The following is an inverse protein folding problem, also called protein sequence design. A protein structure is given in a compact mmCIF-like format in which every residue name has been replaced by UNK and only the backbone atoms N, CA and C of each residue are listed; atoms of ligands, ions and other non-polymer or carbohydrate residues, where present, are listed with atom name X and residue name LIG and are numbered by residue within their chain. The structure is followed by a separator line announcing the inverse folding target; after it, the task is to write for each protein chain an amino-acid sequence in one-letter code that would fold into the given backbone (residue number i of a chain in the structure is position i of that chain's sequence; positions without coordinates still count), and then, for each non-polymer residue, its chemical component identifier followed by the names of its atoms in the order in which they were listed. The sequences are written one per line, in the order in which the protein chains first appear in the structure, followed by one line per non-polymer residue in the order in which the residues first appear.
data_IF_442179644392
#
_entry.id   IF_442179644392
#
_cell.length_a   1.000
_cell.length_b   1.000
_cell.length_c   1.000
_cell.angle_alpha   90.00
_cell.angle_beta   90.00
_cell.angle_gamma   90.00
#
_symmetry.space_group_name_H-M   'P 1'
#
loop_
_entity.id
_entity.type
_entity.pdbx_description
1 polymer ?
#
# COMPACT_ATOMS: atom_id res chain seq x y z
N UNK A 1 22.98 -23.63 10.26
CA UNK A 1 23.29 -21.87 10.30
C UNK A 1 23.46 -21.22 8.74
N UNK A 2 22.23 -20.64 8.71
CA UNK A 2 22.48 -19.61 7.43
C UNK A 2 22.13 -18.20 8.00
N UNK A 3 22.55 -17.00 7.82
CA UNK A 3 22.96 -15.90 8.88
C UNK A 3 21.41 -14.97 7.67
N UNK A 4 20.49 -15.28 8.63
CA UNK A 4 20.28 -13.66 8.50
C UNK A 4 20.78 -12.39 8.39
N UNK A 5 20.70 -11.97 7.44
CA UNK A 5 21.31 -10.40 7.03
C UNK A 5 20.73 -10.23 5.66
N UNK A 6 19.72 -9.07 5.54
CA UNK A 6 19.73 -8.75 4.81
C UNK A 6 17.86 -7.65 4.80
N UNK A 7 18.34 -6.85 6.00
CA UNK A 7 17.20 -5.18 6.43
C UNK A 7 18.03 -4.45 5.29
N UNK A 8 17.68 -4.23 4.28
CA UNK A 8 18.31 -2.62 3.47
C UNK A 8 18.81 -1.76 5.06
N UNK A 9 19.97 -1.11 4.30
CA UNK A 9 20.60 0.12 5.34
C UNK A 9 20.13 0.88 5.56
N UNK A 10 19.52 1.18 6.79
CA UNK A 10 18.49 2.71 7.33
C UNK A 10 19.79 4.01 6.73
N UNK A 11 19.40 4.43 6.69
CA UNK A 11 20.00 5.65 6.05
C UNK A 11 20.25 6.53 5.27
N UNK A 12 19.02 7.16 4.69
CA UNK A 12 18.92 8.52 4.21
C UNK A 12 18.15 9.24 4.61
N UNK A 13 18.32 10.46 4.58
CA UNK A 13 16.84 11.46 5.29
C UNK A 13 16.07 11.79 4.30
N UNK A 14 14.57 12.02 4.49
CA UNK A 14 13.47 12.17 3.50
C UNK A 14 13.42 13.82 2.97
N UNK A 15 14.71 14.58 3.70
CA UNK A 15 14.86 16.01 2.98
C UNK A 15 14.89 16.46 1.74
N UNK A 16 14.74 15.00 0.83
CA UNK A 16 14.77 14.95 -0.75
C UNK A 16 13.10 15.01 -1.29
N UNK A 17 11.97 14.71 -0.57
CA UNK A 17 11.11 15.05 -1.28
C UNK A 17 10.84 16.33 -2.00
N UNK A 18 11.59 16.21 -2.68
CA UNK A 18 11.23 17.37 -3.84
C UNK A 18 10.33 17.70 -4.65
N UNK A 19 9.71 19.02 -4.92
CA UNK A 19 8.85 19.79 -5.54
C UNK A 19 8.43 19.06 -6.71
N UNK A 20 8.98 18.76 -7.51
CA UNK A 20 9.16 17.98 -8.76
C UNK A 20 9.13 16.82 -9.26
N UNK A 21 8.13 16.27 -9.49
CA UNK A 21 8.71 14.68 -9.69
C UNK A 21 8.91 14.35 -11.14
N UNK A 22 9.45 15.05 -12.32
CA UNK A 22 9.99 14.78 -13.51
C UNK A 22 11.61 14.55 -12.97
N UNK A 23 11.97 13.35 -13.46
CA UNK A 23 13.52 13.20 -13.35
C UNK A 23 13.92 14.07 -14.40
N UNK A 24 15.16 15.15 -14.34
CA UNK A 24 15.65 15.73 -15.75
C UNK A 24 16.34 14.73 -16.73
N UNK A 25 16.15 15.02 -18.12
CA UNK A 25 16.16 14.35 -18.94
C UNK A 25 17.89 13.94 -18.95
N UNK A 26 18.35 14.31 -18.30
CA UNK A 26 20.22 14.60 -18.71
C UNK A 26 20.59 13.56 -17.44
N UNK A 27 19.95 13.88 -16.29
CA UNK A 27 19.73 12.57 -14.73
C UNK A 27 19.51 11.52 -15.46
N UNK A 28 18.64 11.52 -16.14
CA UNK A 28 18.20 9.82 -16.53
C UNK A 28 19.29 9.49 -17.27
N UNK A 29 19.25 10.21 -18.74
CA UNK A 29 20.68 9.71 -19.62
C UNK A 29 22.28 9.20 -18.70
N UNK A 30 22.74 10.05 -18.18
CA UNK A 30 23.50 9.48 -16.84
C UNK A 30 23.37 8.53 -16.44
N UNK A 31 22.32 7.87 -15.78
CA UNK A 31 22.00 7.08 -14.86
C UNK A 31 22.27 5.62 -16.14
N UNK A 32 21.93 5.44 -17.13
CA UNK A 32 22.54 4.73 -18.28
C UNK A 32 23.06 3.68 -18.37
N UNK A 33 24.62 4.89 -18.14
CA UNK A 33 25.82 4.17 -18.05
C UNK A 33 26.63 3.29 -17.31
N UNK A 34 25.57 2.96 -15.95
CA UNK A 34 26.23 2.39 -14.77
C UNK A 34 25.55 0.75 -14.17
N UNK A 35 24.69 0.67 -15.15
CA UNK A 35 23.85 -0.49 -14.60
C UNK A 35 24.12 -1.60 -15.58
N UNK A 36 24.28 -3.00 -14.88
CA UNK A 36 24.75 -4.23 -15.02
C UNK A 36 23.81 -4.93 -16.26
N UNK A 37 24.17 -4.78 -18.00
CA UNK A 37 23.24 -5.61 -18.81
C UNK A 37 22.25 -6.60 -18.10
N UNK A 38 21.04 -6.34 -18.41
CA UNK A 38 20.00 -7.37 -18.00
C UNK A 38 19.38 -7.09 -16.47
N UNK A 39 19.23 -5.29 -16.18
CA UNK A 39 18.22 -4.91 -15.30
C UNK A 39 17.46 -4.96 -15.79
N UNK A 40 16.34 -5.05 -14.36
CA UNK A 40 14.72 -5.55 -15.00
C UNK A 40 14.07 -3.81 -14.01
N UNK A 41 12.80 -3.69 -15.28
CA UNK A 41 12.30 -2.46 -14.13
C UNK A 41 10.80 -3.09 -14.78
N UNK A 42 9.65 -2.48 -14.10
CA UNK A 42 8.23 -3.05 -14.75
C UNK A 42 6.74 -2.66 -13.38
N UNK A 43 5.97 -2.81 -13.66
CA UNK A 43 4.90 -2.71 -12.74
C UNK A 43 4.27 -3.67 -12.71
N UNK A 44 3.46 -3.90 -11.52
CA UNK A 44 3.23 -4.91 -10.67
C UNK A 44 1.89 -4.33 -10.16
N UNK A 45 0.96 -4.84 -10.46
CA UNK A 45 -0.50 -4.60 -9.74
C UNK A 45 -1.09 -5.94 -8.59
N UNK A 46 -1.30 -5.30 -7.61
CA UNK A 46 -1.78 -6.03 -6.76
C UNK A 46 -3.23 -6.02 -5.90
N UNK A 47 -3.91 -6.57 -6.41
CA UNK A 47 -5.01 -7.31 -6.32
C UNK A 47 -5.46 -8.25 -5.71
N UNK A 48 -7.16 -8.53 -5.47
CA UNK A 48 -7.58 -9.45 -4.38
C UNK A 48 -8.80 -8.56 -3.35
N UNK A 49 -9.57 -9.49 -3.09
CA UNK A 49 -10.45 -8.91 -2.48
C UNK A 49 -10.66 -8.05 -0.98
N UNK A 50 -11.37 -7.46 -0.06
CA UNK A 50 -11.16 -6.46 0.83
C UNK A 50 -10.35 -7.46 1.95
N UNK A 51 -9.75 -7.00 2.66
CA UNK A 51 -8.88 -7.18 4.02
C UNK A 51 -8.08 -8.35 4.19
N UNK A 52 -7.55 -9.27 2.77
CA UNK A 52 -6.85 -10.24 2.82
C UNK A 52 -4.70 -9.79 2.83
N UNK A 53 -4.70 -8.43 2.92
CA UNK A 53 -3.35 -8.03 3.40
C UNK A 53 -3.08 -7.47 1.94
N UNK A 54 -3.53 -6.72 0.91
CA UNK A 54 -3.15 -6.32 -0.29
C UNK A 54 -1.69 -5.01 0.32
N UNK A 55 -2.34 -3.87 0.95
CA UNK A 55 -1.85 -2.87 1.57
C UNK A 55 -0.72 -3.20 2.81
N UNK A 56 -0.66 -4.48 3.64
CA UNK A 56 0.20 -4.84 4.48
C UNK A 56 1.42 -5.38 3.56
N UNK A 57 0.83 -6.36 2.33
CA UNK A 57 1.80 -6.79 1.63
C UNK A 57 2.38 -5.61 1.12
N UNK A 58 2.28 -4.89 0.00
CA UNK A 58 2.88 -3.60 -0.20
C UNK A 58 3.74 -2.60 0.45
N UNK A 59 3.20 -2.44 2.15
CA UNK A 59 4.49 -1.97 2.94
C UNK A 59 5.56 -2.81 3.06
N UNK A 60 5.64 -3.86 3.34
CA UNK A 60 6.74 -5.38 3.69
C UNK A 60 7.29 -5.19 2.19
N UNK A 61 6.69 -5.25 1.09
CA UNK A 61 7.78 -5.10 -0.25
C UNK A 61 8.61 -3.90 -0.59
N UNK A 62 8.04 -3.08 0.29
CA UNK A 62 8.75 -1.49 0.14
C UNK A 62 9.92 -1.30 1.30
N UNK A 63 9.21 -1.83 2.84
CA UNK A 63 9.85 -1.86 3.68
C UNK A 63 9.87 -0.37 4.06
N UNK A 64 8.91 0.18 4.09
CA UNK A 64 8.36 1.27 4.67
C UNK A 64 6.69 1.71 4.42
N UNK A 65 6.28 2.12 5.36
CA UNK A 65 4.65 2.21 5.82
C UNK A 65 3.99 3.57 4.67
N UNK A 66 3.88 3.28 3.46
CA UNK A 66 3.16 3.84 2.33
C UNK A 66 1.57 3.58 1.90
N UNK A 67 1.24 3.14 2.50
CA UNK A 67 -0.10 2.78 2.18
C UNK A 67 -0.87 2.49 3.68
N UNK A 68 -2.09 2.90 3.80
CA UNK A 68 -3.32 2.66 5.03
C UNK A 68 -3.54 1.11 5.35
N UNK A 69 -3.93 1.31 6.77
CA UNK A 69 -3.91 -0.50 6.39
C UNK A 69 -5.40 -0.60 8.15
N UNK A 70 -6.29 -0.90 7.57
CA UNK A 70 -7.58 -0.98 8.35
C UNK A 70 -8.47 -2.70 8.25
N UNK A 71 -9.03 -2.83 9.11
CA UNK A 71 -9.86 -4.23 9.16
C UNK A 71 -11.21 -3.74 8.58
N UNK A 72 -11.36 -2.98 8.44
CA UNK A 72 -12.61 -2.18 7.55
C UNK A 72 -12.32 -2.27 5.94
N UNK A 73 -13.53 -2.40 5.22
CA UNK A 73 -12.99 -2.19 3.63
C UNK A 73 -12.85 -1.13 3.40
N UNK A 74 -12.73 -1.06 2.13
CA UNK A 74 -12.68 0.54 1.41
C UNK A 74 -11.62 1.29 2.13
N UNK A 75 -10.51 0.52 2.86
CA UNK A 75 -9.28 1.46 3.32
C UNK A 75 -8.74 2.37 2.15
N UNK A 76 -8.36 1.31 1.18
CA UNK A 76 -7.36 2.17 -0.01
C UNK A 76 -8.53 2.94 -1.05
N UNK A 77 -8.62 4.32 -1.06
CA UNK A 77 -9.55 4.60 -1.63
C UNK A 77 -8.80 5.33 -3.33
N UNK A 78 -7.26 5.67 -2.89
CA UNK A 78 -6.59 6.57 -4.02
C UNK A 78 -5.63 5.03 -4.25
N UNK A 79 -4.97 5.45 -5.69
CA UNK A 79 -4.19 4.29 -6.50
C UNK A 79 -2.78 4.50 -5.82
N UNK A 80 -2.08 3.97 -4.74
CA UNK A 80 -0.73 4.02 -4.27
C UNK A 80 0.28 3.44 -5.06
N UNK A 81 1.40 4.24 -5.72
CA UNK A 81 2.24 3.60 -6.34
C UNK A 81 3.38 3.38 -5.25
N UNK A 82 4.14 2.19 -4.85
CA UNK A 82 5.03 1.59 -4.58
C UNK A 82 6.51 1.21 -4.96
N UNK A 83 7.61 1.71 -4.67
CA UNK A 83 8.85 2.03 -5.52
C UNK A 83 9.74 0.95 -4.48
N UNK A 84 10.31 -0.02 -5.25
CA UNK A 84 11.11 -1.55 -4.48
C UNK A 84 12.13 -1.13 -5.61
N UNK A 85 13.65 -0.95 -5.06
CA UNK A 85 14.73 -1.13 -6.04
C UNK A 85 15.94 -1.75 -5.32
N UNK A 86 16.62 -2.82 -5.89
CA UNK A 86 17.72 -3.23 -5.58
C UNK A 86 18.59 -3.27 -6.78
N UNK A 87 19.78 -4.02 -6.67
CA UNK A 87 21.34 -4.01 -7.52
C UNK A 87 20.64 -4.43 -9.29
N UNK A 88 19.40 -4.97 -9.29
CA UNK A 88 19.07 -5.76 -10.24
C UNK A 88 17.58 -5.51 -10.69
N UNK A 89 17.06 -5.43 -9.98
CA UNK A 89 15.46 -4.69 -10.25
C UNK A 89 14.67 -3.81 -10.25
N UNK A 90 13.85 -2.82 -10.87
CA UNK A 90 12.71 -2.21 -9.96
C UNK A 90 11.57 -2.38 -10.33
N UNK A 91 10.87 -2.64 -9.15
CA UNK A 91 9.64 -2.95 -8.99
C UNK A 91 8.78 -1.68 -8.68
N UNK A 92 7.78 -2.08 -9.49
CA UNK A 92 6.43 -0.58 -9.37
C UNK A 92 5.51 -1.15 -9.65
N UNK A 93 5.06 -1.47 -7.56
CA UNK A 93 4.06 -1.66 -6.99
C UNK A 93 2.85 -0.68 -6.96
N UNK A 94 1.37 -1.25 -7.75
CA UNK A 94 0.37 -0.50 -7.50
C UNK A 94 -1.07 -1.45 -6.92
N UNK A 95 -0.98 -0.08 -5.45
CA UNK A 95 -2.08 -1.09 -4.46
C UNK A 95 -3.43 -0.67 -5.32
N UNK A 96 -3.94 -2.05 -5.53
CA UNK A 96 -5.42 -1.47 -5.93
C UNK A 96 -6.45 -1.30 -4.47
N UNK A 97 -7.72 -0.58 -4.60
CA UNK A 97 -8.62 -0.77 -3.88
C UNK A 97 -9.46 -2.19 -3.91
N UNK A 98 -9.72 -2.82 -2.82
CA UNK A 98 -10.13 -4.18 -2.80
C UNK A 98 -11.66 -4.07 -3.96
N UNK A 99 -11.60 -5.63 -4.39
CA UNK A 99 -12.99 -5.38 -5.76
C UNK A 99 -13.95 -5.74 -4.92
N UNK A 100 -14.70 -4.84 -4.97
CA UNK A 100 -16.07 -4.76 -4.41
C UNK A 100 -16.72 -6.20 -4.95
N UNK A 101 -17.51 -6.87 -4.76
CA UNK A 101 -18.81 -7.15 -4.49
C UNK A 101 -20.01 -6.90 -4.44
N UNK A 102 -20.18 -6.61 -2.97
CA UNK A 102 -21.27 -6.44 -2.29
C UNK A 102 -22.06 -5.06 -2.82
N UNK A 103 -22.98 -4.69 -3.26
CA UNK A 103 -24.00 -2.92 -3.57
C UNK A 103 -23.14 -2.47 -4.66
N UNK A 104 -23.95 -2.55 -5.97
CA UNK A 104 -23.87 -1.46 -6.84
C UNK A 104 -24.74 -0.29 -6.12
N UNK A 105 -23.17 0.59 -5.99
CA UNK A 105 -23.13 2.13 -5.85
C UNK A 105 -22.43 2.69 -6.76
N UNK A 106 -22.45 4.06 -6.80
CA UNK A 106 -21.80 5.16 -7.48
C UNK A 106 -19.84 4.72 -7.30
N UNK A 107 -19.90 4.39 -5.85
CA UNK A 107 -18.26 4.32 -5.04
C UNK A 107 -17.41 3.29 -5.99
N UNK A 108 -18.88 1.73 -5.68
CA UNK A 108 -17.79 0.85 -5.51
C UNK A 108 -17.55 0.50 -7.11
N UNK A 109 -18.45 1.29 -7.99
CA UNK A 109 -18.20 1.34 -9.74
C UNK A 109 -16.72 2.32 -10.47
N UNK A 110 -16.82 3.10 -9.23
CA UNK A 110 -15.38 3.93 -9.87
C UNK A 110 -14.10 2.94 -9.29
N UNK A 111 -13.89 2.31 -7.58
CA UNK A 111 -13.34 1.75 -7.44
C UNK A 111 -13.27 0.86 -7.98
N UNK A 112 -13.85 -0.57 -8.82
CA UNK A 112 -14.06 -1.38 -9.80
C UNK A 112 -13.28 -0.96 -11.12
N UNK A 113 -13.52 0.21 -11.50
CA UNK A 113 -13.11 1.10 -12.75
C UNK A 113 -11.41 0.84 -12.44
N UNK A 114 -11.30 1.98 -11.46
CA UNK A 114 -9.74 1.60 -11.10
C UNK A 114 -8.64 0.43 -10.72
N UNK A 115 -9.40 -0.33 -10.62
CA UNK A 115 -8.73 -2.12 -10.34
C UNK A 115 -8.69 -2.70 -11.89
N UNK A 116 -9.38 -2.66 -12.83
CA UNK A 116 -9.83 -2.69 -14.26
C UNK A 116 -8.59 -1.67 -15.10
N UNK A 117 -8.06 -0.16 -14.84
CA UNK A 117 -7.50 0.06 -15.50
C UNK A 117 -5.66 -0.19 -15.00
N UNK A 118 -5.63 -0.70 -13.70
CA UNK A 118 -4.62 -0.67 -12.99
C UNK A 118 -4.26 -2.23 -13.67
N UNK A 119 -4.58 -2.83 -14.27
CA UNK A 119 -4.54 -4.24 -14.61
C UNK A 119 -4.56 -4.11 -15.94
N UNK A 120 -4.55 -3.35 -16.75
CA UNK A 120 -3.92 -2.77 -18.23
C UNK A 120 -2.58 -1.72 -17.97
N UNK A 121 -1.57 -2.84 -18.53
CA UNK A 121 -0.66 -2.17 -19.13
C UNK A 121 0.35 -2.19 -17.68
N UNK A 122 0.11 -3.10 -16.70
CA UNK A 122 1.05 -4.25 -15.90
C UNK A 122 2.25 -5.14 -16.71
N UNK A 123 3.09 -5.15 -16.08
CA UNK A 123 3.81 -6.85 -16.66
C UNK A 123 3.71 -8.07 -15.77
N UNK A 124 3.26 -8.07 -14.32
CA UNK A 124 2.80 -8.56 -13.87
C UNK A 124 1.80 -8.64 -12.76
N UNK A 125 0.58 -9.58 -11.93
CA UNK A 125 -0.45 -9.17 -11.26
C UNK A 125 0.07 -10.12 -9.99
N UNK A 126 -0.45 -10.21 -8.88
CA UNK A 126 -0.17 -10.28 -7.44
C UNK A 126 -1.94 -10.87 -7.26
N UNK A 127 -1.96 -11.72 -7.51
CA UNK A 127 -3.72 -11.77 -6.80
C UNK A 127 -3.68 -12.50 -5.24
N UNK A 128 -4.06 -11.45 -4.63
CA UNK A 128 -3.65 -12.22 -2.83
C UNK A 128 -5.35 -12.45 -2.42
N UNK A 129 -4.99 -13.73 -2.06
CA UNK A 129 -6.22 -14.77 -1.14
C UNK A 129 -5.37 -14.65 0.78
N UNK A 130 -6.41 -15.09 1.40
CA UNK A 130 -6.19 -15.16 2.39
C UNK A 130 -6.14 -16.74 2.68
N UNK A 131 -4.81 -17.43 3.56
CA UNK A 131 -4.71 -18.51 3.16
C UNK A 131 -5.62 -19.27 4.19
N UNK A 132 -5.31 -20.43 3.89
CA UNK A 132 -6.78 -21.18 4.19
C UNK A 132 -8.46 -20.85 4.00
N UNK A 133 -8.83 -19.93 3.29
CA UNK A 133 -9.92 -19.15 3.24
C UNK A 133 -10.27 -18.38 1.73
N UNK A 134 -10.51 -19.19 0.57
CA UNK A 134 -11.13 -18.97 -0.57
C UNK A 134 -12.72 -18.69 -0.57
N UNK A 135 -13.06 -17.88 -0.93
CA UNK A 135 -14.23 -17.53 -1.32
C UNK A 135 -15.34 -17.28 -2.58
N UNK A 136 -16.23 -16.96 -2.69
CA UNK A 136 -16.79 -16.53 -3.86
C UNK A 136 -16.72 -15.13 -4.28
N UNK A 137 -15.93 -14.24 -3.29
CA UNK A 137 -15.40 -12.49 -3.61
C UNK A 137 -14.09 -13.23 -4.06
N UNK A 138 -13.41 -14.44 -3.86
CA UNK A 138 -12.11 -14.20 -4.50
C UNK A 138 -12.61 -14.82 -5.78
N UNK A 139 -13.62 -15.84 -6.29
CA UNK A 139 -13.79 -16.40 -7.68
C UNK A 139 -13.97 -15.03 -8.56
N UNK A 140 -14.88 -13.53 -8.25
CA UNK A 140 -15.24 -12.96 -8.08
C UNK A 140 -14.00 -11.98 -8.80
N UNK A 141 -12.92 -12.13 -8.15
CA UNK A 141 -11.53 -11.49 -8.58
C UNK A 141 -10.61 -12.24 -10.02
N UNK A 142 -10.81 -13.12 -9.68
CA UNK A 142 -10.25 -13.89 -10.65
C UNK A 142 -11.09 -14.14 -11.99
N UNK A 143 -12.00 -13.42 -11.85
CA UNK A 143 -13.12 -13.35 -13.52
C UNK A 143 -12.64 -12.38 -14.16
N UNK A 144 -11.93 -11.10 -13.35
CA UNK A 144 -11.28 -9.90 -14.04
C UNK A 144 -9.54 -9.91 -14.42
N UNK A 145 -9.30 -11.32 -13.53
CA UNK A 145 -7.60 -11.19 -13.86
C UNK A 145 -7.22 -10.83 -15.57
N UNK A 146 -6.53 -10.48 -15.94
CA UNK A 146 -5.98 -10.52 -17.47
C UNK A 146 -5.41 -11.64 -17.38
N UNK A 147 -5.87 -12.28 -19.10
CA UNK A 147 -5.52 -13.91 -19.50
C UNK A 147 -4.41 -13.95 -20.14
N UNK A 148 -3.41 -12.97 -20.40
CA UNK A 148 -2.08 -12.36 -21.44
C UNK A 148 -1.15 -12.16 -20.52
N UNK A 149 -1.70 -11.71 -18.89
CA UNK A 149 -0.39 -11.16 -18.29
C UNK A 149 -0.16 -12.21 -17.09
N UNK A 150 1.09 -12.27 -16.72
CA UNK A 150 1.71 -13.39 -15.69
C UNK A 150 1.26 -13.22 -14.41
N UNK A 151 0.09 -14.06 -13.81
CA UNK A 151 -0.37 -13.56 -12.27
C UNK A 151 0.06 -14.47 -11.47
N UNK A 152 0.74 -14.21 -9.94
CA UNK A 152 1.42 -14.84 -9.31
C UNK A 152 0.33 -15.06 -7.98
N UNK A 153 -0.18 -16.10 -7.84
CA UNK A 153 -0.84 -16.61 -6.60
C UNK A 153 -0.37 -16.19 -5.40
N UNK A 154 -0.86 -15.27 -4.23
CA UNK A 154 -0.37 -15.06 -3.35
C UNK A 154 -0.92 -15.65 -1.93
N UNK A 155 -0.64 -16.70 -1.11
CA UNK A 155 -1.73 -17.13 0.16
C UNK A 155 -1.11 -16.21 1.21
N UNK A 156 -2.24 -15.58 1.67
CA UNK A 156 -1.65 -14.78 2.75
C UNK A 156 -1.75 -14.70 3.91
N UNK A 157 -0.96 -14.27 5.08
CA UNK A 157 -1.59 -14.72 6.42
C UNK A 157 -1.20 -16.17 7.11
N UNK A 158 -1.03 -16.44 6.62
CA UNK A 158 0.11 -18.49 7.12
C UNK A 158 0.31 -18.05 8.47
N UNK A 159 0.41 -17.19 9.01
CA UNK A 159 0.81 -17.00 10.16
C UNK A 159 -0.49 -17.42 11.21
N UNK A 160 -1.90 -17.15 10.71
CA UNK A 160 -3.15 -17.25 10.94
C UNK A 160 -3.41 -18.66 11.15
N UNK A 161 -3.74 -19.72 12.16
CA UNK A 161 -3.73 -20.87 12.63
C UNK A 161 -2.85 -21.80 12.10
N UNK A 162 -3.03 -23.24 12.92
CA UNK A 162 -2.27 -24.16 12.51
C UNK A 162 -2.22 -24.96 10.94
N UNK A 163 -2.35 -24.14 10.35
CA UNK A 163 -1.94 -24.91 8.92
C UNK A 163 -0.65 -25.45 8.76
N UNK A 164 -0.51 -26.32 8.74
CA UNK A 164 0.21 -27.39 8.22
C UNK A 164 0.88 -27.31 6.95
N UNK A 165 2.10 -27.61 6.62
CA UNK A 165 2.87 -27.68 4.62
C UNK A 165 1.47 -28.13 4.15
N UNK A 166 0.76 -29.39 4.84
CA UNK A 166 0.61 -30.27 3.57
C UNK A 166 -1.22 -29.37 3.51
N UNK A 167 -1.97 -28.87 4.13
CA UNK A 167 -3.26 -28.41 3.95
C UNK A 167 -2.42 -27.21 3.23
N UNK A 168 -1.41 -26.05 3.33
CA UNK A 168 -1.68 -25.32 2.61
C UNK A 168 -1.16 -25.29 1.29
N UNK A 169 -0.73 -26.57 1.08
CA UNK A 169 0.15 -27.10 -0.63
C UNK A 169 -1.29 -27.41 -1.34
N UNK A 170 -2.29 -28.38 -0.41
CA UNK A 170 -3.24 -28.80 -0.83
C UNK A 170 -4.32 -27.74 -1.29
N UNK A 171 -4.64 -26.19 -0.30
CA UNK A 171 -5.21 -25.18 -0.59
C UNK A 171 -4.91 -24.77 -1.76
N UNK A 172 -3.56 -24.40 -1.78
CA UNK A 172 -2.71 -23.51 -2.94
C UNK A 172 -3.43 -24.10 -4.50
N UNK A 173 -3.31 -25.78 -4.46
CA UNK A 173 -3.69 -26.76 -5.37
C UNK A 173 -5.19 -26.27 -5.48
N UNK A 174 -6.08 -25.98 -5.43
CA UNK A 174 -7.26 -26.14 -4.94
C UNK A 174 -7.43 -24.82 -5.71
N UNK A 175 -7.18 -23.93 -5.03
CA UNK A 175 -7.11 -22.15 -5.74
C UNK A 175 -6.74 -21.95 -7.29
N UNK A 176 -5.60 -23.18 -7.27
CA UNK A 176 -4.53 -23.16 -8.25
C UNK A 176 -5.61 -23.63 -9.74
N UNK A 177 -6.37 -24.57 -9.21
CA UNK A 177 -7.73 -25.05 -10.74
C UNK A 177 -8.29 -24.28 -10.86
N UNK A 178 -8.29 -22.88 -9.97
CA UNK A 178 -9.52 -22.09 -11.45
C UNK A 178 -9.00 -20.89 -12.16
N UNK A 179 -7.75 -20.86 -12.10
CA UNK A 179 -7.06 -19.89 -13.01
C UNK A 179 -5.99 -20.70 -13.34
N UNK A 180 -5.17 -20.63 -14.59
CA UNK A 180 -3.90 -20.56 -15.17
C UNK A 180 -2.89 -19.54 -14.56
N UNK A 181 -2.17 -19.80 -13.21
CA UNK A 181 -1.31 -18.86 -12.42
C UNK A 181 0.02 -19.20 -12.90
N UNK A 182 0.94 -18.21 -13.15
CA UNK A 182 2.28 -18.37 -13.73
C UNK A 182 2.97 -19.06 -12.87
N UNK A 183 2.71 -18.44 -11.08
CA UNK A 183 3.02 -19.41 -9.96
C UNK A 183 2.76 -19.03 -8.73
N UNK A 184 3.22 -19.32 -7.71
CA UNK A 184 2.79 -19.18 -6.05
C UNK A 184 3.30 -18.72 -5.13
N UNK A 185 2.91 -18.41 -3.80
CA UNK A 185 3.87 -18.03 -2.71
C UNK A 185 2.78 -17.82 -1.69
N UNK A 186 3.13 -18.63 -0.62
CA UNK A 186 2.55 -18.45 0.81
C UNK A 186 3.78 -17.32 1.45
N UNK A 187 2.80 -16.22 2.26
CA UNK A 187 3.27 -14.87 3.04
C UNK A 187 2.77 -14.67 4.32
N UNK A 188 3.54 -14.12 5.16
CA UNK A 188 2.85 -13.80 6.06
C UNK A 188 2.92 -12.16 6.02
N UNK A 189 2.29 -11.17 5.14
CA UNK A 189 2.58 -9.93 4.91
C UNK A 189 3.10 -9.23 6.02
N UNK A 190 1.98 -9.71 7.33
CA UNK A 190 1.96 -9.00 8.93
C UNK A 190 3.77 -9.41 9.43
N UNK A 191 4.19 -10.55 9.00
CA UNK A 191 5.43 -11.14 10.00
C UNK A 191 6.78 -10.71 8.47
N UNK A 192 6.48 -10.27 7.36
CA UNK A 192 8.05 -10.53 6.57
C UNK A 192 7.96 -11.81 5.67
N UNK A 193 7.18 -12.96 6.29
CA UNK A 193 7.66 -14.53 5.75
C UNK A 193 7.56 -14.27 4.46
N UNK A 194 8.30 -14.64 3.33
CA UNK A 194 7.80 -15.50 2.02
C UNK A 194 8.19 -14.01 0.56
N UNK A 195 8.65 -12.39 1.54
CA UNK A 195 8.32 -11.26 0.45
C UNK A 195 9.24 -11.76 -0.10
N UNK A 196 10.85 -12.05 0.14
CA UNK A 196 11.80 -12.36 -0.94
C UNK A 196 11.80 -13.19 -1.75
N UNK A 197 11.12 -14.19 -1.51
CA UNK A 197 10.75 -14.94 -2.63
C UNK A 197 9.83 -15.27 -3.79
N UNK A 198 8.91 -13.84 -3.18
CA UNK A 198 7.75 -13.14 -4.03
C UNK A 198 8.50 -12.05 -5.15
N UNK A 199 9.30 -11.55 -4.43
CA UNK A 199 10.45 -10.87 -5.37
C UNK A 199 11.14 -11.66 -6.60
N UNK A 200 12.15 -12.29 -6.25
CA UNK A 200 12.57 -13.26 -6.88
C UNK A 200 11.89 -13.99 -7.81
N UNK A 201 10.48 -14.46 -7.54
CA UNK A 201 9.19 -15.16 -8.67
C UNK A 201 8.79 -14.27 -9.45
N UNK A 202 8.78 -12.83 -9.02
CA UNK A 202 8.17 -11.52 -10.13
C UNK A 202 9.25 -11.07 -10.71
N UNK A 203 10.50 -11.22 -10.48
CA UNK A 203 11.78 -10.25 -11.24
C UNK A 203 11.46 -10.86 -12.69
N UNK A 204 11.36 -12.16 -13.39
CA UNK A 204 11.40 -12.62 -14.85
C UNK A 204 10.14 -12.16 -15.15
N UNK A 205 9.31 -11.72 -14.62
CA UNK A 205 8.02 -11.04 -15.67
C UNK A 205 8.45 -9.48 -15.98
N UNK A 206 9.48 -9.15 -15.47
CA UNK A 206 9.69 -7.67 -15.30
C UNK A 206 10.12 -7.51 -17.13
N UNK A 207 10.27 -6.37 -17.87
CA UNK A 207 11.08 -6.12 -18.81
C UNK A 207 12.30 -5.75 -18.81
N UNK A 208 13.64 -6.02 -19.71
CA UNK A 208 14.73 -5.58 -19.67
C UNK A 208 14.72 -4.13 -19.54
N UNK A 209 14.70 -3.03 -18.85
CA UNK A 209 14.68 -1.59 -18.93
C UNK A 209 15.73 -1.05 -17.57
N UNK A 210 15.89 0.31 -17.95
CA UNK A 210 16.19 1.29 -17.06
C UNK A 210 15.44 1.36 -16.10
N UNK A 211 15.59 1.83 -14.75
CA UNK A 211 14.78 2.15 -13.61
C UNK A 211 13.95 3.54 -14.14
N UNK A 212 12.86 3.30 -13.84
CA UNK A 212 11.88 4.12 -13.78
C UNK A 212 12.22 5.56 -12.85
N UNK A 213 12.08 5.58 -11.94
CA UNK A 213 12.60 6.33 -10.80
C UNK A 213 13.73 6.35 -9.61
N UNK A 214 14.05 7.37 -9.66
CA UNK A 214 15.10 6.92 -8.91
C UNK A 214 14.85 5.88 -7.33
N UNK A 215 16.86 5.54 -6.95
CA UNK A 215 17.00 4.42 -6.43
C UNK A 215 15.83 4.52 -4.75
N UNK A 216 16.37 6.08 -4.29
CA UNK A 216 15.87 6.12 -2.92
C UNK A 216 14.23 6.47 -2.91
N UNK A 217 13.95 6.48 -3.97
CA UNK A 217 12.09 6.84 -4.11
C UNK A 217 11.67 5.80 -3.94
N UNK A 218 10.29 5.86 -2.74
CA UNK A 218 9.59 4.87 -2.63
C UNK A 218 8.24 4.65 -2.30
N UNK A 219 7.84 5.80 -3.49
CA UNK A 219 6.82 6.21 -3.53
C UNK A 219 6.15 7.65 -4.67
N UNK A 220 5.72 7.77 -5.29
CA UNK A 220 5.29 8.56 -6.09
C UNK A 220 3.87 9.26 -5.17
N UNK A 221 3.95 9.17 -4.17
CA UNK A 221 3.21 10.37 -3.56
C UNK A 221 3.81 11.01 -2.11
N UNK A 222 3.37 12.15 -2.79
CA UNK A 222 3.64 13.95 -1.48
C UNK A 222 3.33 13.21 0.12
N UNK A 223 4.52 13.73 0.29
CA UNK A 223 4.64 13.72 1.89
C UNK A 223 3.31 14.23 2.90
N UNK A 224 2.45 15.40 2.00
CA UNK A 224 1.30 15.92 2.59
C UNK A 224 0.23 15.11 2.13
N UNK A 225 0.23 13.56 1.07
CA UNK A 225 -0.92 12.55 0.82
C UNK A 225 -0.68 11.82 2.19
N UNK A 226 0.90 11.43 1.86
CA UNK A 226 0.91 10.28 3.27
C UNK A 226 0.66 10.77 4.74
N UNK A 227 0.70 11.87 4.79
CA UNK A 227 0.50 12.49 6.19
C UNK A 227 -1.58 12.32 6.04
N UNK A 228 -1.90 13.00 5.35
CA UNK A 228 -3.42 13.06 5.10
C UNK A 228 -4.45 11.29 5.21
N UNK A 229 -2.95 10.47 4.66
CA UNK A 229 -3.93 8.92 5.01
C UNK A 229 -3.25 8.79 6.22
N UNK A 230 -2.16 8.90 7.06
CA UNK A 230 -2.04 8.40 8.80
C UNK A 230 -3.41 8.55 9.06
N UNK A 231 -3.23 9.99 9.23
CA UNK A 231 -4.48 10.42 9.96
C UNK A 231 -6.33 9.69 9.90
N UNK A 232 -6.22 9.34 8.16
CA UNK A 232 -7.26 8.65 7.51
C UNK A 232 -7.12 7.40 8.37
N UNK A 233 -5.81 6.98 8.46
CA UNK A 233 -6.05 5.10 9.13
C UNK A 233 -6.49 5.37 10.70
N UNK A 234 -6.16 6.21 10.80
CA UNK A 234 -6.32 6.46 12.81
C UNK A 234 -7.75 6.47 12.87
N UNK A 235 -8.74 7.14 12.20
CA UNK A 235 -10.40 7.72 11.89
C UNK A 235 -11.18 6.26 11.68
N UNK A 236 -10.20 5.36 10.52
CA UNK A 236 -11.11 4.39 10.18
C UNK A 236 -10.78 3.43 11.77
N UNK A 237 -9.45 3.13 12.80
CA UNK A 237 -9.27 2.77 13.79
C UNK A 237 -10.27 3.02 14.93
N UNK A 238 -10.54 3.85 15.21
CA UNK A 238 -11.24 4.64 16.50
C UNK A 238 -12.19 5.02 16.34
N UNK A 239 -12.99 5.16 15.07
CA UNK A 239 -14.67 5.27 15.51
C UNK A 239 -15.11 4.10 14.46
N UNK A 240 -16.04 4.20 14.47
CA UNK A 240 -17.87 3.12 15.01
C UNK A 240 -17.34 2.91 13.00
N UNK A 241 -18.46 1.54 12.50
CA UNK A 241 -18.14 1.09 10.90
C UNK A 241 -18.19 2.33 10.04
N UNK A 242 -19.60 2.68 10.40
CA UNK A 242 -19.97 3.64 8.82
C UNK A 242 -19.34 5.15 9.35
N UNK A 243 -19.01 5.59 10.51
CA UNK A 243 -18.55 7.15 10.22
C UNK A 243 -17.58 7.60 9.43
N UNK A 244 -15.93 6.68 9.11
CA UNK A 244 -14.91 7.28 8.58
C UNK A 244 -14.95 6.95 7.29
N UNK A 245 -16.50 6.32 6.59
CA UNK A 245 -16.54 6.45 4.93
C UNK A 245 -16.89 8.13 4.66
N UNK A 246 -18.15 8.34 6.00
CA UNK A 246 -18.62 10.05 5.74
C UNK A 246 -17.51 10.94 5.93
N UNK A 247 -16.58 10.84 6.44
CA UNK A 247 -15.49 11.96 6.74
C UNK A 247 -14.69 11.79 5.78
N UNK A 248 -14.14 13.67 5.14
CA UNK A 248 -12.65 13.76 4.59
C UNK A 248 -11.64 14.23 5.28
N UNK A 249 -11.08 14.36 4.97
CA UNK A 249 -9.38 14.70 5.65
C UNK A 249 -8.56 15.49 4.60
N UNK A 250 -8.19 16.87 5.19
CA UNK A 250 -7.89 17.66 4.25
C UNK A 250 -6.61 18.23 5.21
N UNK A 251 -5.36 18.55 4.70
CA UNK A 251 -4.60 19.31 5.29
C UNK A 251 -4.22 20.50 4.27
N UNK A 252 -4.42 21.59 5.49
CA UNK A 252 -4.42 22.55 5.38
C UNK A 252 -2.61 23.61 5.22
N UNK A 253 -2.08 22.66 5.87
CA UNK A 253 -0.47 23.45 6.01
C UNK A 253 -0.26 21.93 5.69
N UNK A 254 1.21 22.12 5.63
CA UNK A 254 2.55 21.12 5.62
C UNK A 254 4.17 21.65 5.17
N UNK A 255 4.26 21.88 6.08
CA UNK A 255 5.65 23.05 5.81
C UNK A 255 6.81 22.05 6.84
N UNK A 256 7.61 22.47 6.17
CA UNK A 256 9.23 21.66 6.52
C UNK A 256 10.32 23.27 7.49
N UNK A 257 9.97 23.35 8.43
CA UNK A 257 10.97 24.63 9.11
C UNK A 257 12.43 23.83 9.16
N UNK A 258 13.19 25.37 8.97
CA UNK A 258 14.44 25.21 9.05
C UNK A 258 15.41 24.06 9.86
N UNK A 259 14.55 24.58 11.14
CA UNK A 259 14.89 23.19 11.87
C UNK A 259 15.41 21.84 11.88
N UNK A 260 14.27 21.58 10.72
CA UNK A 260 14.27 19.82 10.21
C UNK A 260 12.60 19.61 10.45
N UNK A 261 11.56 20.07 11.30
CA UNK A 261 10.83 20.04 11.77
C UNK A 261 9.38 19.82 11.06
N UNK A 262 8.68 18.72 11.08
CA UNK A 262 7.39 19.14 10.17
C UNK A 262 6.28 19.89 10.68
N UNK A 263 5.97 21.18 10.54
CA UNK A 263 4.35 21.38 10.77
C UNK A 263 3.21 21.07 9.91
N UNK A 264 2.72 20.20 10.58
CA UNK A 264 1.05 19.85 9.97
C UNK A 264 0.08 20.43 10.51
N UNK A 265 -1.08 20.90 9.51
CA UNK A 265 -2.29 20.91 10.09
C UNK A 265 -3.25 20.50 9.14
N UNK A 266 -4.18 19.37 9.59
CA UNK A 266 -4.99 18.66 9.09
C UNK A 266 -6.41 19.22 10.29
N UNK A 267 -7.59 19.01 9.15
CA UNK A 267 -9.19 19.42 9.27
C UNK A 267 -9.78 17.92 9.17
N UNK A 268 -10.43 17.45 9.91
CA UNK A 268 -11.34 16.55 9.24
C UNK A 268 -12.56 16.76 9.46
N UNK A 269 -13.09 16.89 8.01
CA UNK A 269 -14.10 17.27 7.70
C UNK A 269 -15.59 16.34 8.19
N UNK A 270 -16.73 16.57 8.61
CA UNK A 270 -17.86 15.86 8.79
C UNK A 270 -19.05 16.71 8.21
N UNK A 271 -20.04 16.31 7.55
CA UNK A 271 -21.33 16.47 7.33
C UNK A 271 -22.30 17.41 8.96
N UNK A 272 -22.13 16.54 9.60
CA UNK A 272 -22.89 16.96 11.06
C UNK A 272 -22.25 16.85 12.48
N UNK A 273 -22.64 18.08 12.90
CA UNK A 273 -22.30 18.39 14.53
C UNK A 273 -22.02 16.57 15.55
N UNK A 274 -23.42 15.97 15.42
CA UNK A 274 -23.14 14.91 16.27
C UNK A 274 -22.53 13.72 15.86
N UNK A 275 -21.80 13.89 14.37
CA UNK A 275 -20.71 13.69 13.89
C UNK A 275 -19.40 13.84 13.89
N UNK A 276 -19.03 15.52 14.84
CA UNK A 276 -18.19 16.36 15.26
C UNK A 276 -17.65 15.60 16.62
N UNK A 277 -18.80 15.47 17.23
CA UNK A 277 -18.95 15.15 18.65
C UNK A 277 -18.16 13.98 19.32
N UNK A 278 -19.19 12.99 18.09
CA UNK A 278 -18.46 11.22 17.86
C UNK A 278 -16.80 11.39 17.66
N UNK A 279 -16.28 12.22 16.89
CA UNK A 279 -15.05 12.57 16.69
C UNK A 279 -13.81 12.90 17.53
N UNK A 280 -14.35 14.10 18.33
CA UNK A 280 -14.00 14.78 19.37
C UNK A 280 -13.97 13.64 20.83
N UNK A 281 -15.20 13.45 20.76
CA UNK A 281 -15.10 11.79 21.99
C UNK A 281 -15.29 12.55 23.53
N UNK A 282 -15.82 12.25 24.75
CA UNK A 282 -15.23 12.78 25.84
C UNK A 282 -14.05 13.49 26.30
N UNK A 283 -14.00 14.49 26.32
CA UNK A 283 -13.55 15.82 26.73
C UNK A 283 -12.03 15.71 26.18
N UNK A 284 -12.39 15.51 24.19
CA UNK A 284 -11.26 15.80 23.58
C UNK A 284 -10.84 14.38 23.75
N UNK A 285 -10.85 13.43 24.29
CA UNK A 285 -9.68 12.27 24.48
C UNK A 285 -10.31 11.38 23.53
N UNK A 286 -10.45 10.96 22.25
CA UNK A 286 -10.72 10.14 21.20
C UNK A 286 -9.92 10.98 19.89
N UNK A 287 -10.03 12.83 19.54
CA UNK A 287 -9.37 13.33 18.56
C UNK A 287 -7.68 13.57 19.31
N UNK A 288 -7.62 13.52 20.49
CA UNK A 288 -6.33 13.67 21.22
C UNK A 288 -5.34 12.13 20.74
N UNK A 289 -6.00 10.80 21.10
CA UNK A 289 -5.54 9.81 20.55
C UNK A 289 -5.04 9.33 19.49
N UNK A 290 -6.23 9.98 18.49
CA UNK A 290 -5.93 10.22 16.89
C UNK A 290 -4.64 11.11 16.13
N UNK A 291 -4.74 11.92 16.75
CA UNK A 291 -3.68 13.13 16.74
C UNK A 291 -2.36 12.77 17.02
N UNK A 292 -2.11 11.77 18.30
CA UNK A 292 -1.08 11.56 19.03
C UNK A 292 -0.35 10.16 18.05
N UNK A 293 -1.31 8.92 18.17
CA UNK A 293 -0.85 8.17 17.24
C UNK A 293 -0.14 8.48 15.64
N UNK A 294 -1.25 9.08 15.17
CA UNK A 294 -0.73 9.87 13.93
C UNK A 294 0.81 10.42 13.44
N UNK A 295 0.70 11.47 14.71
CA UNK A 295 1.97 12.01 14.70
C UNK A 295 3.10 11.00 14.68
N UNK A 296 3.02 9.96 15.80
CA UNK A 296 4.04 9.02 15.79
C UNK A 296 4.48 8.00 14.83
N UNK A 297 3.18 7.59 13.91
CA UNK A 297 3.60 7.48 12.64
C UNK A 297 4.61 8.45 11.52
N UNK A 298 3.66 9.30 11.40
CA UNK A 298 4.45 10.57 10.80
C UNK A 298 5.70 10.95 10.90
N UNK A 299 6.07 10.53 12.06
CA UNK A 299 7.83 11.03 13.10
C UNK A 299 8.45 9.65 12.05
N UNK A 300 7.73 8.60 12.53
CA UNK A 300 8.99 7.31 11.74
C UNK A 300 8.42 7.22 10.44
N UNK A 301 7.70 7.99 9.68
CA UNK A 301 7.82 7.75 8.15
C UNK A 301 8.73 8.79 7.56
N UNK A 302 8.58 10.14 8.36
CA UNK A 302 9.62 10.85 7.58
C UNK A 302 10.99 11.32 8.34
N UNK A 303 11.22 10.12 9.52
CA UNK A 303 12.41 10.32 10.12
C UNK A 303 12.83 11.68 10.85
N UNK A 304 11.47 12.05 11.26
CA UNK A 304 12.01 13.82 12.28
C UNK A 304 10.85 14.42 12.49
N UNK A 305 10.99 15.09 13.78
CA UNK A 305 10.15 15.66 14.68
C UNK A 305 8.79 16.37 13.72
N UNK A 306 7.82 15.91 14.25
CA UNK A 306 6.42 16.44 13.42
C UNK A 306 5.39 17.44 14.68
N UNK A 307 5.00 18.44 14.23
CA UNK A 307 4.28 19.19 14.98
C UNK A 307 2.68 18.94 13.97
N UNK A 308 2.11 17.91 15.01
CA UNK A 308 0.47 18.02 14.58
C UNK A 308 -0.19 18.44 14.92
N UNK A 309 -1.39 19.16 14.52
CA UNK A 309 -2.55 19.72 14.88
C UNK A 309 -3.38 19.27 14.34
N UNK A 310 -4.56 18.71 14.63
CA UNK A 310 -6.14 18.24 13.96
C UNK A 310 -7.27 18.57 14.24
N UNK A 311 -8.15 18.74 13.45
CA UNK A 311 -9.18 19.36 14.22
C UNK A 311 -10.59 18.75 13.49
N UNK A 312 -11.67 18.75 13.71
CA UNK A 312 -12.91 18.71 13.59
C UNK A 312 -13.38 19.93 12.65
N UNK A 313 -14.15 19.84 11.31
CA UNK A 313 -14.74 20.78 11.28
C UNK A 313 -15.77 20.09 10.40
N UNK A 314 -17.25 21.00 10.50
CA UNK A 314 -18.45 20.68 10.03
C UNK A 314 -18.28 21.25 8.43
N UNK A 315 -18.98 20.72 7.23
CA UNK A 315 -18.95 21.28 5.98
C UNK A 315 -19.76 22.30 6.00
N UNK A 316 -19.26 23.18 5.58
CA UNK A 316 -20.01 24.34 4.93
C UNK A 316 -21.22 24.24 3.81
#
# INVERSE_FOLDING_TARGET
MISDGLLPKRGKRPSEFKKDCFMDIETFLNNESGRAAGYRCGFIAIVGRPNVGKSTLMNHLIGQKISITSKKAQTTRNRVTGIYTDDTAQFVFVDTPGFQTNHRNALNDRLNQNVTEALSGVDAVVFVVEAMRFTEADRTVIKQLPKHTPVILVANKIDKGKADKYRLEAFIREVGAEFEFAGHEAVSAKHGLGIARLLERLKPYLPESVPMYPEDMVTDKSGRFLAMEIVREKLFRYLGEELPYAMNVEVEQFEEEPSGLYRIYIAVLVDKDSQKAILIGKGGERLKKISTEARLDMEKLFDTKVFLKVWAKVKS
#
